data_IF_062497788585
#
_entry.id   IF_062497788585
#
_cell.length_a   1.000
_cell.length_b   1.000
_cell.length_c   1.000
_cell.angle_alpha   90.00
_cell.angle_beta   90.00
_cell.angle_gamma   90.00
#
_symmetry.space_group_name_H-M   'P 1'
#
loop_
_entity.id
_entity.type
_entity.pdbx_description
1 polymer ?
#
# COMPACT_ATOMS: atom_id res chain seq x y z
N UNK A 1 -20.54 -24.79 -34.63
CA UNK A 1 -21.12 -25.84 -33.84
C UNK A 1 -21.66 -25.43 -32.44
N UNK A 2 -22.75 -25.21 -32.46
CA UNK A 2 -23.13 -24.22 -31.24
C UNK A 2 -22.88 -25.07 -29.95
N UNK A 3 -22.78 -24.44 -28.86
CA UNK A 3 -22.24 -24.97 -27.38
C UNK A 3 -23.40 -24.70 -26.60
N UNK A 4 -23.83 -25.37 -26.39
CA UNK A 4 -24.44 -24.84 -24.66
C UNK A 4 -24.05 -24.55 -23.72
N UNK A 5 -24.48 -23.52 -23.06
CA UNK A 5 -23.36 -22.94 -22.01
C UNK A 5 -24.64 -22.51 -20.98
N UNK A 6 -25.91 -23.03 -20.72
CA UNK A 6 -26.99 -22.76 -19.98
C UNK A 6 -26.37 -23.16 -18.22
N UNK A 7 -25.88 -24.47 -18.43
CA UNK A 7 -25.17 -24.70 -17.02
C UNK A 7 -24.03 -24.30 -16.56
N UNK A 8 -23.07 -23.64 -17.20
CA UNK A 8 -21.71 -22.79 -17.29
C UNK A 8 -21.56 -21.26 -16.19
N UNK A 9 -21.46 -21.88 -14.91
CA UNK A 9 -20.88 -20.57 -14.11
C UNK A 9 -19.89 -19.90 -14.59
N UNK A 10 -20.26 -18.62 -14.76
CA UNK A 10 -19.34 -17.25 -15.43
C UNK A 10 -18.82 -16.27 -13.95
N UNK A 11 -17.76 -16.58 -13.75
CA UNK A 11 -16.99 -15.67 -12.82
C UNK A 11 -15.86 -14.70 -13.67
N UNK A 12 -15.69 -13.24 -13.68
CA UNK A 12 -15.32 -12.17 -14.21
C UNK A 12 -14.54 -11.66 -12.85
N UNK A 13 -13.33 -11.09 -13.05
CA UNK A 13 -12.97 -9.90 -12.52
C UNK A 13 -12.83 -8.93 -12.83
N UNK A 14 -12.87 -7.50 -12.43
CA UNK A 14 -12.42 -6.39 -12.82
C UNK A 14 -11.98 -5.46 -12.17
N UNK A 15 -10.57 -4.42 -12.46
CA UNK A 15 -10.10 -3.35 -11.46
C UNK A 15 -11.41 -2.12 -11.09
N UNK A 16 -12.22 -2.14 -12.32
CA UNK A 16 -13.19 -1.28 -12.34
C UNK A 16 -13.92 -1.56 -13.01
N UNK A 17 -15.87 -1.04 -12.63
CA UNK A 17 -17.12 -1.57 -13.27
C UNK A 17 -17.26 -0.30 -14.24
N UNK A 18 -16.41 0.82 -14.35
CA UNK A 18 -16.59 2.01 -15.42
C UNK A 18 -16.27 1.53 -16.60
N UNK A 19 -15.85 0.63 -17.71
CA UNK A 19 -15.55 0.05 -18.53
C UNK A 19 -16.44 -0.89 -18.71
N UNK A 20 -17.19 -1.55 -18.10
CA UNK A 20 -18.16 -2.34 -18.77
C UNK A 20 -19.55 -2.07 -18.78
N UNK A 21 -20.06 -2.37 -19.71
CA UNK A 21 -21.32 -2.16 -20.77
C UNK A 21 -22.31 -2.31 -19.51
N UNK A 22 -23.32 -1.12 -19.27
CA UNK A 22 -24.63 -1.69 -18.48
C UNK A 22 -25.21 -2.85 -18.97
N UNK A 23 -26.00 -3.19 -20.07
CA UNK A 23 -26.21 -4.76 -20.07
C UNK A 23 -25.67 -5.66 -19.68
N UNK A 24 -24.21 -5.45 -19.62
CA UNK A 24 -23.76 -6.85 -18.79
C UNK A 24 -23.92 -6.81 -17.29
N UNK A 25 -23.54 -5.46 -17.11
CA UNK A 25 -24.07 -5.13 -15.23
C UNK A 25 -25.13 -5.64 -14.72
N UNK A 26 -25.95 -5.44 -15.23
CA UNK A 26 -27.61 -5.57 -15.05
C UNK A 26 -27.82 -7.07 -15.11
N UNK A 27 -26.66 -8.00 -15.75
CA UNK A 27 -27.04 -9.67 -16.12
C UNK A 27 -26.06 -10.07 -14.85
N UNK A 28 -25.27 -9.73 -14.36
CA UNK A 28 -24.06 -9.90 -13.46
C UNK A 28 -24.58 -9.04 -11.91
N UNK A 29 -24.03 -10.46 -10.82
CA UNK A 29 -24.42 -10.13 -9.60
C UNK A 29 -22.90 -9.36 -9.32
N UNK A 30 -22.37 -8.12 -8.92
CA UNK A 30 -21.32 -7.45 -8.64
C UNK A 30 -20.85 -7.75 -6.80
N UNK A 31 -19.66 -8.19 -6.55
CA UNK A 31 -19.12 -8.47 -5.65
C UNK A 31 -18.33 -7.82 -5.35
N UNK A 32 -17.75 -6.75 -4.74
CA UNK A 32 -16.75 -5.10 -4.11
C UNK A 32 -16.35 -6.14 -3.37
N UNK A 33 -14.99 -6.01 -3.89
CA UNK A 33 -13.25 -6.39 -2.91
C UNK A 33 -13.16 -4.91 -2.72
N UNK A 34 -13.24 -4.48 -0.85
CA UNK A 34 -12.13 -3.41 -0.26
C UNK A 34 -10.95 -3.93 -0.03
N UNK A 35 -10.23 -2.70 -0.44
CA UNK A 35 -8.76 -2.61 0.37
C UNK A 35 -8.68 -2.74 1.45
N UNK A 36 -7.64 -3.70 2.20
CA UNK A 36 -7.52 -3.74 3.40
C UNK A 36 -6.69 -2.57 4.30
N UNK A 37 -7.22 -2.36 5.35
CA UNK A 37 -6.79 -1.42 6.43
C UNK A 37 -5.36 -2.20 6.79
N UNK A 38 -4.66 -1.26 7.16
CA UNK A 38 -3.70 -1.43 8.10
C UNK A 38 -3.37 -2.66 8.92
N UNK A 39 -4.20 -2.52 9.88
CA UNK A 39 -4.22 -3.87 10.82
C UNK A 39 -4.76 -4.91 10.10
N UNK A 40 -5.66 -5.04 8.86
CA UNK A 40 -5.35 -6.29 7.96
C UNK A 40 -4.73 -6.89 7.58
N UNK A 41 -3.68 -5.47 6.87
CA UNK A 41 -2.42 -5.72 5.93
C UNK A 41 -1.42 -6.61 6.88
N UNK A 42 -1.39 -5.99 8.34
CA UNK A 42 -0.44 -6.58 9.48
C UNK A 42 -0.98 -8.02 9.41
N UNK A 43 -2.08 -8.23 9.98
CA UNK A 43 -2.58 -10.06 10.23
C UNK A 43 -1.83 -10.94 9.01
N UNK A 44 -2.56 -10.47 7.51
CA UNK A 44 -1.85 -11.21 6.73
C UNK A 44 -0.39 -11.12 6.32
N UNK A 45 0.13 -9.81 6.94
CA UNK A 45 1.49 -10.36 6.56
C UNK A 45 2.23 -11.52 7.55
N UNK A 46 1.56 -11.50 8.76
CA UNK A 46 2.17 -12.08 10.36
C UNK A 46 1.59 -13.60 9.84
N UNK A 47 0.77 -13.63 9.48
CA UNK A 47 -0.03 -15.15 9.82
C UNK A 47 0.50 -16.01 8.43
N UNK A 48 0.76 -15.38 7.00
CA UNK A 48 0.70 -15.52 5.87
C UNK A 48 1.82 -15.38 5.08
N UNK A 49 2.17 -14.00 4.76
CA UNK A 49 3.03 -13.49 3.90
C UNK A 49 4.16 -13.88 4.45
N UNK A 50 5.21 -13.52 5.61
CA UNK A 50 6.56 -13.99 5.95
C UNK A 50 6.49 -15.34 5.83
N UNK A 51 5.62 -16.33 6.70
CA UNK A 51 6.02 -17.82 6.30
C UNK A 51 5.82 -18.15 4.71
N UNK A 52 4.90 -18.02 4.02
CA UNK A 52 5.42 -18.00 2.44
C UNK A 52 6.35 -18.00 1.97
N UNK A 53 6.91 -16.37 2.46
CA UNK A 53 8.59 -15.69 1.87
C UNK A 53 9.86 -16.48 2.32
N UNK A 54 9.42 -16.98 3.35
CA UNK A 54 10.75 -17.50 4.10
C UNK A 54 10.48 -19.12 3.37
N UNK A 55 9.75 -19.85 3.33
CA UNK A 55 9.64 -21.11 2.49
C UNK A 55 10.52 -20.52 0.83
N UNK A 56 9.53 -19.67 0.47
CA UNK A 56 9.89 -19.77 -1.49
C UNK A 56 11.51 -19.14 -0.96
N UNK A 57 12.25 -19.07 -0.36
CA UNK A 57 13.71 -18.26 -0.26
C UNK A 57 14.32 -19.53 0.70
N UNK A 58 14.36 -20.59 0.47
CA UNK A 58 14.64 -21.54 1.30
C UNK A 58 15.37 -21.04 3.07
N UNK A 59 14.72 -20.39 3.49
CA UNK A 59 14.69 -19.88 5.02
C UNK A 59 14.08 -20.79 5.84
N UNK A 60 15.00 -21.90 6.86
CA UNK A 60 14.46 -22.50 7.69
C UNK A 60 14.28 -21.74 9.16
N UNK A 61 13.34 -22.37 9.85
CA UNK A 61 12.76 -21.82 11.03
C UNK A 61 13.85 -21.01 11.98
N UNK A 62 13.72 -19.72 12.45
CA UNK A 62 15.01 -19.36 13.51
C UNK A 62 16.11 -18.60 12.24
N UNK A 63 16.28 -18.49 11.19
CA UNK A 63 17.28 -18.31 10.62
C UNK A 63 16.84 -16.42 10.12
N UNK A 64 15.58 -16.02 10.09
CA UNK A 64 15.31 -15.04 10.28
C UNK A 64 13.52 -15.00 10.32
N UNK A 65 14.19 -13.35 11.45
CA UNK A 65 12.46 -13.24 12.03
C UNK A 65 12.01 -11.94 11.88
N UNK A 66 11.13 -11.28 12.03
CA UNK A 66 10.55 -10.37 11.15
C UNK A 66 9.65 -9.63 12.58
N UNK A 67 10.58 -8.36 13.30
CA UNK A 67 9.45 -7.69 14.31
C UNK A 67 7.69 -7.59 13.84
N UNK A 68 7.29 -7.21 14.93
CA UNK A 68 5.92 -6.82 14.78
C UNK A 68 6.32 -5.22 14.18
N UNK A 69 7.12 -4.80 14.94
CA UNK A 69 6.89 -3.42 14.89
C UNK A 69 7.70 -2.96 13.28
N UNK A 70 8.57 -3.86 12.48
CA UNK A 70 8.90 -3.95 11.30
C UNK A 70 7.85 -3.54 10.22
N UNK A 71 6.88 -4.77 10.77
CA UNK A 71 5.86 -5.26 9.68
C UNK A 71 4.84 -3.85 9.39
N UNK A 72 4.17 -2.87 10.48
CA UNK A 72 3.79 -1.89 10.91
C UNK A 72 4.50 -1.00 10.20
N UNK A 73 5.77 -0.84 10.57
CA UNK A 73 6.45 0.31 9.66
C UNK A 73 6.82 0.01 8.17
N UNK A 74 6.96 -1.26 7.31
CA UNK A 74 6.53 -1.63 5.86
C UNK A 74 5.24 -1.18 5.83
N UNK A 75 4.27 -1.32 6.32
CA UNK A 75 3.13 -1.12 5.68
C UNK A 75 3.19 0.06 5.68
N UNK A 76 3.18 1.54 6.42
CA UNK A 76 2.86 2.45 6.84
C UNK A 76 4.35 3.43 5.55
N UNK A 77 5.62 2.90 5.88
CA UNK A 77 6.63 3.59 5.45
C UNK A 77 7.28 3.25 3.83
N UNK A 78 6.78 1.86 3.50
CA UNK A 78 7.50 1.47 2.89
C UNK A 78 6.36 0.93 1.22
N UNK A 79 4.95 0.54 1.94
CA UNK A 79 4.11 0.08 0.61
C UNK A 79 2.87 1.22 0.84
N UNK A 80 1.91 1.63 -0.41
CA UNK A 80 0.84 2.36 -0.79
C UNK A 80 -0.06 1.71 -1.67
N UNK A 81 -0.62 0.86 -1.15
CA UNK A 81 -1.50 -0.09 -2.25
C UNK A 81 -2.94 -0.38 -1.70
N UNK A 82 -4.06 -0.88 -2.25
CA UNK A 82 -5.30 -1.48 -1.59
C UNK A 82 -5.40 -2.92 -1.46
N UNK A 83 -4.46 -3.57 -1.83
CA UNK A 83 -3.50 -4.62 -1.44
C UNK A 83 -2.57 -5.13 -0.28
N UNK A 84 -1.90 -6.55 -0.69
CA UNK A 84 -0.81 -6.76 -0.24
C UNK A 84 0.23 -7.24 -1.07
N UNK A 85 0.24 -7.05 -2.26
CA UNK A 85 1.07 -7.88 -3.23
C UNK A 85 2.15 -7.04 -3.27
N UNK A 86 2.85 -5.49 -3.24
CA UNK A 86 3.92 -4.83 -2.52
C UNK A 86 4.35 -5.29 -1.24
N UNK A 87 3.87 -5.47 -0.27
CA UNK A 87 4.28 -5.77 0.46
C UNK A 87 4.35 -7.45 0.50
N UNK A 88 4.02 -8.13 -0.24
CA UNK A 88 4.58 -9.42 -0.26
C UNK A 88 6.16 -8.76 -0.63
N UNK A 89 6.00 -8.18 -1.99
CA UNK A 89 7.30 -7.86 -2.56
C UNK A 89 8.28 -7.53 -1.68
N UNK A 90 7.92 -6.53 -0.55
CA UNK A 90 8.75 -6.28 0.12
C UNK A 90 9.56 -7.32 0.92
N UNK A 91 8.61 -8.35 1.77
CA UNK A 91 8.76 -9.01 2.83
C UNK A 91 9.89 -10.09 1.65
N UNK A 92 9.18 -10.57 0.77
CA UNK A 92 10.76 -11.19 -0.19
C UNK A 92 11.99 -10.51 -0.68
N UNK A 93 12.08 -9.53 -0.93
CA UNK A 93 13.33 -8.52 -0.78
C UNK A 93 14.26 -8.50 0.47
N UNK A 94 13.66 -8.88 1.91
CA UNK A 94 14.68 -8.83 3.10
C UNK A 94 14.52 -10.29 3.39
N UNK A 95 13.75 -11.13 2.59
CA UNK A 95 13.66 -12.81 2.60
C UNK A 95 15.19 -12.89 1.81
N UNK A 96 15.24 -12.93 0.68
CA UNK A 96 16.81 -13.03 -0.47
C UNK A 96 17.78 -11.95 0.78
N UNK A 97 17.93 -10.98 0.74
CA UNK A 97 18.70 -10.28 1.51
C UNK A 97 19.71 -10.61 2.18
N UNK A 98 18.62 -11.33 3.59
CA UNK A 98 18.78 -12.07 4.79
C UNK A 98 19.33 -13.43 4.48
N UNK A 99 19.04 -14.08 3.19
CA UNK A 99 19.68 -15.52 2.90
C UNK A 99 20.97 -15.22 2.56
N UNK A 100 21.36 -14.54 1.56
CA UNK A 100 22.32 -13.73 1.05
C UNK A 100 23.37 -13.89 1.81
N UNK A 101 22.88 -12.23 3.45
CA UNK A 101 23.75 -12.17 4.67
C UNK A 101 24.46 -13.63 5.33
N UNK A 102 23.15 -14.59 5.44
CA UNK A 102 23.33 -16.00 5.93
C UNK A 102 24.47 -16.66 5.69
N UNK A 103 24.31 -17.06 4.16
CA UNK A 103 25.74 -17.67 3.58
C UNK A 103 26.46 -16.62 3.24
N UNK A 104 26.75 -16.10 3.24
CA UNK A 104 28.20 -15.19 3.22
C UNK A 104 28.55 -15.07 4.53
N UNK A 105 28.25 -14.27 5.18
CA UNK A 105 29.10 -14.40 6.92
C UNK A 105 28.68 -15.27 7.98
N UNK A 106 27.80 -16.77 7.24
CA UNK A 106 27.86 -17.94 8.34
C UNK A 106 26.77 -17.25 9.43
N UNK A 107 26.13 -16.76 9.17
CA UNK A 107 25.34 -15.95 10.83
C UNK A 107 24.34 -17.25 10.37
N UNK A 108 23.92 -17.21 12.01
CA UNK A 108 23.03 -18.62 11.98
C UNK A 108 21.47 -17.93 12.38
N UNK A 109 21.78 -16.71 12.68
CA UNK A 109 20.21 -15.96 12.20
C UNK A 109 20.13 -14.62 12.12
N UNK A 110 19.19 -14.29 12.04
CA UNK A 110 19.23 -12.40 11.63
C UNK A 110 17.64 -12.28 12.06
N UNK A 111 17.83 -11.01 12.69
CA UNK A 111 16.27 -9.87 13.46
C UNK A 111 16.35 -8.55 12.79
N UNK A 112 15.18 -8.68 11.97
CA UNK A 112 14.81 -7.52 11.56
C UNK A 112 13.63 -7.10 12.31
N UNK A 113 14.25 -5.37 12.73
CA UNK A 113 13.39 -4.31 12.82
C UNK A 113 13.14 -3.00 12.59
N UNK A 114 12.49 -2.67 13.45
CA UNK A 114 12.27 -1.01 12.63
C UNK A 114 13.59 -0.43 12.60
N UNK A 115 14.34 -0.54 13.23
CA UNK A 115 14.88 0.35 13.02
C UNK A 115 16.82 -0.01 12.05
N UNK A 116 16.17 -1.14 12.04
CA UNK A 116 17.39 -1.49 10.99
C UNK A 116 16.81 -1.89 9.32
N UNK A 117 15.35 -1.85 9.32
CA UNK A 117 14.47 -2.13 8.21
C UNK A 117 15.03 -1.43 6.92
N UNK A 118 15.41 -0.34 7.44
CA UNK A 118 16.25 0.55 5.84
C UNK A 118 17.81 -0.40 5.48
N UNK A 119 17.65 -1.03 6.48
CA UNK A 119 19.56 -1.78 5.53
C UNK A 119 19.02 -2.75 4.44
N UNK A 120 17.69 -2.94 4.50
CA UNK A 120 17.31 -4.35 3.76
C UNK A 120 16.32 -3.43 2.55
N UNK A 121 15.57 -1.99 3.15
CA UNK A 121 14.63 -1.88 2.05
C UNK A 121 15.39 -0.23 1.38
N UNK A 122 16.05 0.28 1.82
CA UNK A 122 16.29 1.51 1.53
C UNK A 122 15.76 2.27 2.25
N UNK A 123 16.27 3.55 1.93
CA UNK A 123 15.25 4.97 2.36
C UNK A 123 13.46 4.91 2.56
N UNK A 124 12.93 5.23 3.79
CA UNK A 124 11.39 5.58 3.30
C UNK A 124 10.71 5.87 2.34
N UNK A 125 9.90 5.65 1.61
CA UNK A 125 9.57 6.37 0.49
C UNK A 125 7.93 6.91 0.73
N UNK A 126 7.39 6.65 2.02
CA UNK A 126 6.51 7.47 1.86
C UNK A 126 6.55 7.79 3.67
N UNK A 127 6.44 8.96 3.97
CA UNK A 127 6.40 9.55 5.56
C UNK A 127 5.07 9.82 5.98
N UNK A 128 4.88 9.42 7.31
CA UNK A 128 3.75 9.30 7.73
C UNK A 128 3.24 10.90 7.53
N UNK A 129 2.00 11.14 7.25
CA UNK A 129 1.70 12.39 7.53
C UNK A 129 1.24 12.58 9.10
N UNK A 130 2.43 13.23 9.84
CA UNK A 130 2.05 13.42 11.32
C UNK A 130 0.59 14.76 11.32
N UNK A 131 0.21 14.60 12.64
CA UNK A 131 -0.55 15.72 12.69
C UNK A 131 0.68 17.00 13.36
N UNK A 132 -0.09 17.81 12.67
CA UNK A 132 0.75 19.26 13.83
C UNK A 132 0.83 19.29 15.24
N UNK A 133 1.85 18.91 15.67
CA UNK A 133 1.56 19.23 16.93
C UNK A 133 1.51 20.36 17.76
N UNK A 134 1.25 21.68 16.72
CA UNK A 134 1.06 22.67 17.28
C UNK A 134 0.08 23.23 16.03
N UNK A 135 -0.36 24.25 16.88
CA UNK A 135 -1.58 25.17 15.54
C UNK A 135 -0.83 25.99 15.19
N UNK A 136 -1.29 26.33 14.03
CA UNK A 136 -0.21 26.94 12.41
C UNK A 136 -1.37 27.77 11.82
N UNK A 137 -1.11 28.71 11.97
CA UNK A 137 -2.11 30.58 11.46
C UNK A 137 -1.99 29.96 9.56
N UNK A 138 -2.70 29.63 9.22
CA UNK A 138 -2.50 29.61 7.51
C UNK A 138 -1.67 28.05 6.66
N UNK A 139 -2.42 26.76 8.06
CA UNK A 139 -2.45 25.53 7.30
C UNK A 139 -3.97 25.22 7.72
N UNK A 140 -4.17 24.07 6.96
CA UNK A 140 -5.32 23.35 7.14
C UNK A 140 -5.34 22.27 6.28
N UNK A 141 -5.66 20.88 7.15
CA UNK A 141 -5.84 19.53 6.80
C UNK A 141 -6.71 19.33 6.33
N UNK A 142 -6.79 18.91 4.52
CA UNK A 142 -7.97 18.42 4.18
C UNK A 142 -8.03 16.92 4.30
N UNK A 143 -9.03 16.30 4.00
CA UNK A 143 -9.34 14.64 3.85
C UNK A 143 -9.76 14.63 2.61
N UNK A 144 -8.67 13.54 1.69
CA UNK A 144 -8.77 13.22 0.70
C UNK A 144 -9.02 11.50 0.65
N UNK A 145 -10.16 10.89 0.25
CA UNK A 145 -10.73 9.47 -0.05
C UNK A 145 -9.25 9.17 -1.53
N UNK A 146 -8.22 8.36 -1.28
CA UNK A 146 -7.73 7.69 -2.57
C UNK A 146 -7.90 5.81 -2.72
N UNK A 147 -7.61 5.34 -3.96
CA UNK A 147 -7.75 4.28 -4.47
C UNK A 147 -7.25 3.49 -3.44
N UNK A 148 -6.10 3.73 -2.28
CA UNK A 148 -5.47 2.94 -1.30
C UNK A 148 -5.90 3.30 0.08
N UNK A 149 -7.20 4.36 0.13
CA UNK A 149 -7.24 5.02 1.52
C UNK A 149 -7.52 5.97 1.80
N UNK A 150 -7.92 6.40 3.00
CA UNK A 150 -8.41 8.01 3.64
C UNK A 150 -6.55 8.48 3.66
N UNK A 151 -6.31 9.83 2.98
CA UNK A 151 -5.24 10.40 3.11
C UNK A 151 -5.78 12.00 3.65
N UNK A 152 -4.62 12.27 4.37
CA UNK A 152 -5.01 14.14 4.51
C UNK A 152 -3.97 15.00 3.89
N UNK A 153 -3.86 16.06 3.16
CA UNK A 153 -3.52 17.10 2.35
C UNK A 153 -2.93 18.38 3.16
N UNK A 154 -1.74 18.64 3.28
CA UNK A 154 -1.92 19.71 3.84
C UNK A 154 -2.10 21.02 2.47
N UNK A 155 -3.00 22.25 3.13
CA UNK A 155 -2.99 23.13 2.69
C UNK A 155 -2.59 24.27 3.21
N UNK A 156 -1.43 24.81 2.36
CA UNK A 156 -1.05 25.92 3.12
C UNK A 156 -1.64 27.32 2.44
N UNK A 157 -1.80 28.15 3.22
CA UNK A 157 -2.41 29.69 2.52
C UNK A 157 -1.33 30.84 3.60
N UNK A 158 -0.83 31.68 2.55
CA UNK A 158 -0.06 33.12 2.43
C UNK A 158 -0.89 34.17 1.87
N UNK A 159 -1.13 35.00 3.18
CA UNK A 159 -2.08 36.20 2.75
C UNK A 159 -0.43 37.54 2.16
N UNK A 160 -0.26 37.83 0.94
CA UNK A 160 0.47 38.48 0.35
C UNK A 160 -0.10 40.09 -0.47
N UNK A 161 0.21 41.43 -0.26
CA UNK A 161 0.21 42.40 -0.86
C UNK A 161 0.21 42.36 -2.45
N UNK A 162 -0.95 42.22 -3.42
CA UNK A 162 -0.80 41.94 -4.97
C UNK A 162 -2.52 42.67 -5.06
N UNK A 163 -2.48 42.18 -6.48
CA UNK A 163 -3.49 42.35 -7.47
C UNK A 163 -4.97 42.15 -6.97
N UNK A 164 -5.24 41.01 -6.46
CA UNK A 164 -6.22 40.11 -6.85
C UNK A 164 -6.29 39.11 -7.90
N UNK A 165 -5.42 38.80 -8.53
CA UNK A 165 -5.11 38.05 -9.99
C UNK A 165 -5.34 36.35 -9.32
N UNK A 166 -5.70 35.76 -9.84
CA UNK A 166 -5.92 33.94 -9.89
C UNK A 166 -5.29 33.25 -10.74
N UNK A 167 -4.04 33.02 -10.39
CA UNK A 167 -3.34 32.27 -11.03
C UNK A 167 -3.50 30.73 -10.95
N UNK A 168 -3.77 29.92 -11.42
CA UNK A 168 -3.90 28.05 -11.40
C UNK A 168 -2.54 27.47 -11.73
N UNK A 169 -2.00 26.98 -11.43
CA UNK A 169 -1.15 26.47 -11.73
C UNK A 169 -1.08 25.08 -10.85
N UNK A 170 -0.56 23.80 -11.89
CA UNK A 170 0.00 22.62 -11.98
C UNK A 170 -1.44 21.15 -12.98
N UNK A 171 -1.19 20.07 -12.54
CA UNK A 171 -2.19 19.41 -12.92
C UNK A 171 -3.41 19.30 -12.19
N UNK A 172 -4.74 20.43 -12.15
CA UNK A 172 -5.66 20.08 -11.88
C UNK A 172 -6.48 19.56 -12.87
N UNK A 173 -7.10 17.98 -11.84
CA UNK A 173 -8.88 17.87 -12.54
C UNK A 173 -9.99 19.23 -12.29
N UNK A 174 -11.09 18.15 -13.08
CA UNK A 174 -12.09 19.45 -13.58
C UNK A 174 -12.62 20.06 -11.63
N UNK A 175 -12.83 18.70 -10.89
CA UNK A 175 -13.33 18.85 -9.66
C UNK A 175 -12.33 19.98 -8.53
N UNK A 176 -11.23 19.76 -8.89
CA UNK A 176 -9.79 21.18 -8.03
C UNK A 176 -9.97 22.51 -8.96
N UNK A 177 -10.73 22.45 -10.32
CA UNK A 177 -10.74 24.04 -10.88
C UNK A 177 -12.16 24.83 -10.54
N UNK A 178 -13.37 23.74 -10.05
CA UNK A 178 -14.38 24.13 -9.40
C UNK A 178 -14.36 24.57 -8.33
#
# INVERSE_FOLDING_TARGET
>A
IPVDLSEVLFVATANSVATIPRPLLDRMELIEVNSYTANEKYHIAKEHLVAKQLRRNGLVGGQLSISDSALKKMIECYTREAGVRDLERQIGSICRKAAKEILQKKKQGIKVSASNLGKYLGKEKYSTNRVNEKDEIGIVRGLAWTSVGGETLQIEVNVMPGKGEVDLTGQMGDVMKE
#
